data_IF_106938928641
#
_entry.id   IF_106938928641
#
_cell.length_a   1.000
_cell.length_b   1.000
_cell.length_c   1.000
_cell.angle_alpha   90.00
_cell.angle_beta   90.00
_cell.angle_gamma   90.00
#
_symmetry.space_group_name_H-M   'P 1'
#
loop_
_entity.id
_entity.type
_entity.pdbx_description
1 polymer ?
#
# COMPACT_ATOMS: atom_id res chain seq x y z
N UNK A 1 -9.21 5.40 -20.18
CA UNK A 1 -9.35 5.54 -18.88
C UNK A 1 -8.41 4.44 -18.32
N UNK A 2 -7.91 4.66 -17.77
CA UNK A 2 -6.31 3.80 -16.75
C UNK A 2 -7.17 2.43 -16.30
N UNK A 3 -7.08 1.41 -16.63
CA UNK A 3 -7.81 -0.26 -16.33
C UNK A 3 -7.22 0.21 -14.58
N UNK A 4 -5.98 0.34 -14.16
CA UNK A 4 -5.90 0.48 -12.81
C UNK A 4 -6.83 1.60 -11.95
N UNK A 5 -7.04 2.65 -12.82
CA UNK A 5 -8.07 3.85 -11.53
C UNK A 5 -9.17 3.30 -11.37
N UNK A 6 -9.67 1.93 -12.75
CA UNK A 6 -11.26 1.77 -12.65
C UNK A 6 -11.31 0.47 -11.65
N UNK A 7 -10.30 -0.29 -11.41
CA UNK A 7 -9.79 -1.14 -10.69
C UNK A 7 -9.88 -0.71 -8.65
N UNK A 8 -9.00 0.14 -8.92
CA UNK A 8 -9.43 1.44 -7.65
C UNK A 8 -10.29 1.69 -7.25
N UNK A 9 -11.15 2.24 -8.13
CA UNK A 9 -12.24 2.90 -8.04
C UNK A 9 -13.77 1.98 -7.83
N UNK A 10 -13.61 0.57 -8.06
CA UNK A 10 -14.37 -0.53 -7.60
C UNK A 10 -14.48 -0.93 -6.33
N UNK A 11 -12.52 -0.78 -6.26
CA UNK A 11 -12.03 -1.79 -5.15
C UNK A 11 -12.85 -0.43 -4.14
N UNK A 12 -12.93 0.80 -3.91
CA UNK A 12 -13.14 2.16 -3.54
C UNK A 12 -14.60 1.62 -2.90
N UNK A 13 -15.15 2.14 -3.74
CA UNK A 13 -16.86 1.81 -3.78
C UNK A 13 -16.79 -0.12 -3.18
N UNK A 14 -16.61 -0.42 -3.64
CA UNK A 14 -16.54 -1.94 -2.56
C UNK A 14 -16.75 -2.21 -1.53
N UNK A 15 -15.30 -0.96 -0.95
CA UNK A 15 -14.62 -1.67 0.37
C UNK A 15 -15.48 -0.49 1.30
N UNK A 16 -15.73 0.62 0.70
CA UNK A 16 -16.49 1.96 1.70
C UNK A 16 -17.87 1.82 1.51
N UNK A 17 -18.63 0.74 1.27
CA UNK A 17 -20.04 0.07 0.85
C UNK A 17 -20.19 0.16 2.58
N UNK A 18 -19.64 0.74 3.74
CA UNK A 18 -20.70 0.83 4.55
C UNK A 18 -21.53 2.22 5.25
N UNK A 19 -22.43 2.03 3.86
CA UNK A 19 -23.91 2.91 3.43
C UNK A 19 -25.20 2.62 4.42
N UNK A 20 -24.84 2.53 6.25
CA UNK A 20 -25.50 2.42 6.48
C UNK A 20 -25.43 1.61 8.14
N UNK A 21 -26.59 1.81 9.46
CA UNK A 21 -26.61 0.59 10.33
C UNK A 21 -27.09 -0.38 10.18
N UNK A 22 -27.36 -1.40 8.99
CA UNK A 22 -28.10 -2.08 8.49
C UNK A 22 -27.70 -3.74 7.69
N UNK A 23 -25.99 -2.88 7.07
CA UNK A 23 -24.95 -3.69 6.53
C UNK A 23 -23.99 -4.38 7.61
N UNK A 24 -24.70 -4.68 8.88
CA UNK A 24 -24.17 -5.39 9.40
C UNK A 24 -23.57 -7.18 9.89
N UNK A 25 -23.94 -7.45 8.53
CA UNK A 25 -23.98 -9.46 8.17
C UNK A 25 -22.57 -9.15 7.39
N UNK A 26 -22.67 -8.32 6.32
CA UNK A 26 -21.14 -8.46 5.59
C UNK A 26 -20.20 -7.32 6.16
N UNK A 27 -19.02 -8.23 6.58
CA UNK A 27 -18.02 -7.07 6.98
C UNK A 27 -17.47 -7.26 5.61
N UNK A 28 -16.85 -5.77 5.52
CA UNK A 28 -16.79 -5.44 4.57
C UNK A 28 -14.53 -6.18 3.92
N UNK A 29 -14.80 -6.45 2.62
CA UNK A 29 -13.19 -7.49 2.69
C UNK A 29 -12.27 -6.67 2.65
N UNK A 30 -11.97 -5.67 2.74
CA UNK A 30 -10.36 -5.34 2.99
C UNK A 30 -10.41 -4.30 4.47
N UNK A 31 -9.46 -4.21 5.25
CA UNK A 31 -8.92 -2.82 6.36
C UNK A 31 -10.08 -2.66 7.34
N UNK A 32 -10.36 -3.87 7.76
CA UNK A 32 -11.48 -2.80 9.24
C UNK A 32 -10.48 -3.36 10.32
N UNK A 33 -10.08 -2.33 11.04
CA UNK A 33 -9.64 -2.20 12.40
C UNK A 33 -10.78 -2.67 13.49
N UNK A 34 -10.48 -3.69 13.49
CA UNK A 34 -10.57 -4.59 14.63
C UNK A 34 -12.36 -4.87 15.24
N UNK A 35 -13.15 -4.15 14.16
CA UNK A 35 -14.89 -4.28 14.28
C UNK A 35 -15.38 -5.09 14.26
N UNK A 36 -15.23 -6.08 13.86
CA UNK A 36 -15.77 -7.87 13.49
C UNK A 36 -15.57 -8.32 13.40
N UNK A 37 -15.84 -9.96 13.85
CA UNK A 37 -15.18 -10.88 14.49
C UNK A 37 -15.12 -11.55 13.33
N UNK A 38 -15.81 -11.43 12.12
CA UNK A 38 -15.81 -12.61 10.73
C UNK A 38 -15.43 -11.36 9.72
N UNK A 39 -14.84 -10.25 10.26
CA UNK A 39 -13.99 -10.04 8.75
C UNK A 39 -13.29 -11.09 8.42
N UNK A 40 -13.05 -11.56 6.82
CA UNK A 40 -12.30 -12.49 5.78
C UNK A 40 -11.11 -11.43 6.02
N UNK A 41 -10.64 -10.58 6.46
CA UNK A 41 -9.55 -9.24 6.05
C UNK A 41 -9.51 -8.31 7.05
N UNK A 42 -9.25 -9.10 8.11
CA UNK A 42 -8.28 -8.28 9.82
C UNK A 42 -7.58 -7.29 8.79
N UNK A 43 -7.10 -6.27 9.72
CA UNK A 43 -5.65 -5.26 9.32
C UNK A 43 -4.34 -6.67 9.46
N UNK A 44 -3.61 -7.31 9.22
CA UNK A 44 -2.58 -8.30 9.67
C UNK A 44 -1.98 -7.43 10.55
N UNK A 45 -1.44 -5.86 10.65
CA UNK A 45 -0.74 -5.71 11.76
C UNK A 45 -1.60 -5.60 12.70
N UNK A 46 -2.99 -5.35 12.87
CA UNK A 46 -3.83 -5.11 14.38
C UNK A 46 -3.57 -7.01 14.72
N UNK A 47 -3.62 -8.04 14.24
CA UNK A 47 -3.49 -9.37 14.28
C UNK A 47 -2.40 -9.44 15.06
N UNK A 48 -0.51 -8.82 14.52
CA UNK A 48 0.85 -8.75 14.83
C UNK A 48 0.32 -8.18 16.37
N UNK A 49 -0.20 -6.99 16.80
CA UNK A 49 0.13 -6.54 17.71
C UNK A 49 -0.66 -7.10 19.12
N UNK A 50 -1.56 -7.92 18.43
CA UNK A 50 -2.96 -8.16 19.17
C UNK A 50 -2.00 -9.39 20.09
N UNK A 51 -1.55 -10.27 18.73
CA UNK A 51 -0.37 -11.70 19.30
C UNK A 51 0.62 -11.26 19.86
N UNK A 52 1.47 -10.10 19.57
CA UNK A 52 2.59 -10.06 20.62
C UNK A 52 2.49 -9.48 21.65
N UNK A 53 1.01 -8.56 22.14
CA UNK A 53 0.40 -8.94 23.69
C UNK A 53 0.26 -9.42 23.77
N UNK A 54 0.09 -10.70 23.82
CA UNK A 54 -0.07 -12.36 24.53
C UNK A 54 1.30 -12.86 24.42
N UNK A 55 2.30 -12.56 24.20
CA UNK A 55 3.85 -13.19 24.28
C UNK A 55 3.53 -14.43 23.40
N UNK A 56 2.54 -14.62 21.95
CA UNK A 56 2.60 -15.81 21.22
C UNK A 56 2.60 -15.43 20.14
N UNK A 57 3.25 -16.59 19.11
CA UNK A 57 3.51 -16.04 17.58
C UNK A 57 2.55 -16.94 16.86
N UNK A 58 1.97 -15.56 15.83
CA UNK A 58 0.48 -15.70 15.09
C UNK A 58 1.04 -16.38 13.95
N UNK A 59 1.43 -17.77 14.10
CA UNK A 59 1.94 -18.55 12.93
C UNK A 59 1.17 -18.43 11.65
N UNK A 60 0.00 -18.92 12.39
CA UNK A 60 -1.47 -18.53 11.03
C UNK A 60 -1.83 -17.45 10.45
N UNK A 61 -0.87 -16.06 11.01
CA UNK A 61 -1.34 -15.07 10.30
C UNK A 61 0.03 -14.75 9.57
N UNK A 62 1.02 -14.90 9.81
CA UNK A 62 2.79 -15.03 9.55
C UNK A 62 2.38 -15.59 7.90
N UNK A 63 1.93 -17.42 7.92
CA UNK A 63 1.82 -17.92 6.90
C UNK A 63 0.86 -17.45 5.70
N UNK A 64 -0.59 -16.99 5.94
CA UNK A 64 -1.28 -16.08 5.03
C UNK A 64 -0.67 -15.01 4.80
N UNK A 65 0.04 -14.00 5.26
CA UNK A 65 0.56 -12.94 4.77
C UNK A 65 1.83 -13.07 3.94
N UNK A 66 1.99 -14.11 4.37
CA UNK A 66 3.69 -14.51 3.16
C UNK A 66 3.14 -15.22 2.40
N UNK A 67 2.20 -16.28 2.37
CA UNK A 67 1.57 -16.55 1.18
C UNK A 67 0.97 -15.77 0.06
N UNK A 68 0.22 -14.82 0.36
CA UNK A 68 -0.17 -13.44 -0.05
C UNK A 68 0.59 -12.66 -1.00
N UNK A 69 1.61 -12.72 -0.10
CA UNK A 69 2.99 -11.77 -0.39
C UNK A 69 3.64 -12.31 -1.55
N UNK A 70 3.78 -13.82 -1.96
CA UNK A 70 4.82 -14.71 -2.49
C UNK A 70 3.68 -14.62 -3.61
N UNK A 71 2.35 -14.64 -3.79
CA UNK A 71 1.63 -14.62 -5.05
C UNK A 71 1.55 -13.25 -5.44
N UNK A 72 0.76 -12.44 -4.92
CA UNK A 72 0.81 -11.07 -5.14
C UNK A 72 1.33 -9.88 -4.78
N UNK A 73 2.55 -10.33 -3.95
CA UNK A 73 3.46 -9.10 -3.79
C UNK A 73 2.86 -7.91 -3.38
N UNK A 74 3.88 -6.76 -3.84
CA UNK A 74 3.23 -5.31 -3.37
C UNK A 74 1.90 -4.80 -4.15
N UNK A 75 0.96 -5.72 -4.76
CA UNK A 75 0.64 -4.95 -5.95
C UNK A 75 -0.80 -5.00 -5.11
N UNK A 76 -1.08 -5.73 -3.80
CA UNK A 76 -2.16 -5.36 -3.00
C UNK A 76 -2.58 -3.75 -2.75
N UNK A 77 -1.35 -3.49 -1.80
CA UNK A 77 -0.46 -2.01 -1.92
C UNK A 77 -1.01 -1.22 -2.87
N UNK A 78 -0.80 -1.58 -4.53
CA UNK A 78 -1.08 -0.65 -5.46
C UNK A 78 -2.38 -0.83 -5.91
N UNK A 79 -3.24 -1.78 -5.74
CA UNK A 79 -4.41 -1.58 -6.40
C UNK A 79 -5.73 -1.98 -5.90
N UNK A 80 -5.33 -2.64 -4.45
CA UNK A 80 -6.70 -2.94 -3.75
C UNK A 80 -6.30 -1.91 -2.49
N UNK A 81 -5.56 -0.85 -1.86
CA UNK A 81 -5.45 -0.22 -1.18
C UNK A 81 -6.06 1.01 -1.47
N UNK A 82 -7.14 1.29 -0.15
CA UNK A 82 -8.27 2.63 -0.76
C UNK A 82 -7.08 4.02 -0.26
N UNK A 83 -6.23 3.92 0.60
CA UNK A 83 -5.53 4.81 1.44
C UNK A 83 -4.35 5.02 0.49
N UNK A 84 -4.42 4.40 -0.42
CA UNK A 84 -2.99 4.15 -1.10
C UNK A 84 -3.19 4.89 -2.26
N UNK A 85 -4.39 4.88 -2.98
CA UNK A 85 -5.58 5.47 -4.11
C UNK A 85 -5.62 7.04 -3.78
N UNK A 86 -6.11 7.43 -2.08
CA UNK A 86 -5.84 8.58 -1.87
C UNK A 86 -4.85 9.25 -2.00
N UNK A 87 -3.74 8.87 -1.80
CA UNK A 87 -2.32 9.71 -1.68
C UNK A 87 -1.91 9.74 -3.12
N UNK A 88 -2.49 8.45 -4.37
CA UNK A 88 -1.84 9.01 -5.47
C UNK A 88 -2.88 9.69 -6.14
N UNK A 89 -4.29 9.94 -5.52
CA UNK A 89 -4.83 11.84 -5.60
C UNK A 89 -4.73 13.15 -5.83
N UNK A 90 -4.21 12.88 -4.14
CA UNK A 90 -3.60 13.96 -3.62
C UNK A 90 -2.08 14.66 -4.05
N UNK A 91 -1.87 13.73 -4.51
CA UNK A 91 -0.37 13.86 -5.36
C UNK A 91 -0.44 14.36 -6.93
N UNK A 92 -2.02 14.49 -7.53
CA UNK A 92 -2.31 14.93 -8.57
C UNK A 92 -2.59 16.68 -8.35
N UNK A 93 -2.61 17.08 -7.04
CA UNK A 93 -2.38 18.30 -6.79
C UNK A 93 -1.28 19.00 -7.10
N UNK A 94 -1.29 20.41 -7.87
CA UNK A 94 0.33 20.56 -8.49
C UNK A 94 0.34 21.87 -7.36
N UNK A 95 2.09 21.18 -7.36
CA UNK A 95 2.45 21.25 -5.79
C UNK A 95 4.53 20.84 -6.02
N UNK A 96 5.27 21.47 -5.11
CA UNK A 96 6.60 21.21 -5.72
C UNK A 96 7.03 20.17 -5.24
N UNK A 97 7.42 19.15 -6.04
CA UNK A 97 7.62 18.07 -5.75
C UNK A 97 9.14 17.48 -5.19
N UNK A 98 9.00 16.72 -4.12
CA UNK A 98 10.36 16.37 -3.34
C UNK A 98 10.78 15.16 -3.81
N UNK A 99 11.81 14.38 -4.11
CA UNK A 99 12.12 12.98 -3.87
C UNK A 99 13.09 12.62 -2.65
N UNK A 100 12.30 11.68 -2.45
CA UNK A 100 12.56 11.24 -0.71
C UNK A 100 14.47 10.47 -0.62
N UNK A 101 15.29 10.73 0.18
CA UNK A 101 16.02 10.50 0.60
C UNK A 101 15.94 8.67 0.61
N UNK A 102 17.14 7.69 0.61
CA UNK A 102 17.30 6.78 0.36
C UNK A 102 17.13 6.17 2.07
N UNK A 103 17.70 7.11 3.34
CA UNK A 103 17.78 6.86 4.06
C UNK A 103 16.36 6.38 4.89
N UNK A 104 15.53 7.21 4.35
CA UNK A 104 13.84 7.23 4.67
C UNK A 104 13.19 5.73 4.46
N UNK A 105 14.04 4.75 3.53
CA UNK A 105 13.59 3.56 3.38
C UNK A 105 13.60 2.77 4.66
N UNK A 106 14.42 3.01 5.32
CA UNK A 106 14.81 1.91 6.67
C UNK A 106 13.73 2.17 8.00
N UNK A 107 13.02 3.58 7.89
CA UNK A 107 12.53 4.03 9.29
C UNK A 107 10.96 3.26 9.02
N UNK A 108 10.35 2.33 8.16
CA UNK A 108 9.32 1.67 8.36
C UNK A 108 9.60 0.38 8.67
N UNK A 109 11.09 -0.30 8.61
CA UNK A 109 11.90 -1.36 9.52
C UNK A 109 11.51 -1.32 11.57
N UNK A 110 12.22 0.13 11.45
CA UNK A 110 12.01 0.63 12.64
C UNK A 110 10.36 0.74 12.69
N UNK A 111 9.67 1.57 12.83
CA UNK A 111 8.17 1.18 12.91
C UNK A 111 7.90 -0.01 13.22
N UNK A 112 7.98 -0.99 12.10
CA UNK A 112 7.50 -2.58 12.36
C UNK A 112 8.24 -3.08 13.60
N UNK A 113 9.60 -2.76 14.06
CA UNK A 113 10.02 -3.58 15.06
C UNK A 113 9.44 -2.39 16.60
N UNK A 114 9.62 -1.31 16.15
CA UNK A 114 8.89 -0.73 17.52
C UNK A 114 7.48 -1.04 17.94
N UNK A 115 6.53 -0.30 16.83
CA UNK A 115 5.50 0.05 17.02
C UNK A 115 4.44 -1.05 17.12
N UNK A 116 4.92 -1.99 16.14
CA UNK A 116 4.50 -3.48 16.21
C UNK A 116 4.48 -4.68 17.01
N UNK A 117 5.87 -4.79 17.34
CA UNK A 117 6.57 -6.02 17.87
C UNK A 117 6.94 -5.28 19.24
N UNK A 118 7.67 -4.30 19.28
CA UNK A 118 8.11 -4.19 21.02
C UNK A 118 7.22 -3.72 21.58
N UNK A 119 6.72 -2.60 21.29
CA UNK A 119 5.38 -1.86 22.25
C UNK A 119 4.60 -2.30 22.91
N UNK A 120 4.07 -3.68 21.94
CA UNK A 120 3.22 -4.43 22.47
C UNK A 120 3.64 -5.78 24.00
N UNK A 121 4.64 -6.30 23.31
CA UNK A 121 5.66 -6.94 23.92
C UNK A 121 5.96 -6.70 25.77
N UNK A 122 6.52 -5.45 25.59
CA UNK A 122 7.13 -4.68 26.87
C UNK A 122 5.88 -3.79 27.64
N UNK A 123 4.86 -3.31 26.96
CA UNK A 123 3.62 -2.46 27.69
C UNK A 123 2.22 -3.54 27.79
N UNK A 124 2.04 -4.33 26.90
CA UNK A 124 0.42 -4.96 26.66
C UNK A 124 -0.12 -4.39 25.73
N UNK A 125 -1.37 -5.40 25.36
CA UNK A 125 -2.46 -4.68 24.32
C UNK A 125 -3.01 -3.69 24.32
N UNK A 126 -3.15 -3.36 25.06
CA UNK A 126 -4.07 -1.78 25.32
C UNK A 126 -3.33 -0.24 25.57
N UNK A 127 -1.79 -0.34 25.04
CA UNK A 127 -1.27 1.08 25.16
C UNK A 127 -1.50 1.71 23.92
N UNK A 128 -1.46 3.26 24.39
CA UNK A 128 -1.66 3.93 23.59
C UNK A 128 -0.44 4.54 22.56
N UNK A 129 0.46 3.57 22.52
CA UNK A 129 1.70 3.88 21.47
C UNK A 129 1.64 2.65 20.22
N UNK A 130 0.59 2.37 20.34
CA UNK A 130 0.01 1.05 19.44
C UNK A 130 -0.50 1.47 18.00
N UNK A 131 0.55 0.97 16.42
CA UNK A 131 0.62 1.71 15.36
C UNK A 131 -1.06 1.78 14.83
N UNK A 132 -1.93 0.95 15.39
CA UNK A 132 -2.90 0.82 15.11
C UNK A 132 -3.85 2.00 15.71
N UNK A 133 -3.45 2.74 16.93
CA UNK A 133 -4.16 3.88 17.62
C UNK A 133 -3.76 5.27 16.37
N UNK A 134 -2.26 5.25 15.53
CA UNK A 134 -1.79 6.56 15.49
C UNK A 134 -2.50 6.59 13.68
N UNK A 135 -2.71 5.41 13.56
CA UNK A 135 -2.77 4.65 12.43
C UNK A 135 -3.90 5.82 11.15
N UNK A 136 -3.33 6.29 10.13
CA UNK A 136 -4.23 7.17 9.28
C UNK A 136 -5.29 6.88 8.42
N UNK A 137 -5.38 5.63 8.56
CA UNK A 137 -6.59 4.68 7.77
C UNK A 137 -7.66 4.68 9.08
N UNK A 138 -7.09 4.66 10.21
CA UNK A 138 -8.05 4.28 11.25
C UNK A 138 -8.74 6.01 11.41
N UNK A 139 -7.92 6.80 11.44
CA UNK A 139 -8.44 8.60 11.59
C UNK A 139 -9.53 8.30 10.39
N UNK A 140 -9.37 7.87 9.06
CA UNK A 140 -10.39 8.54 8.19
C UNK A 140 -11.57 7.65 8.53
N UNK A 141 -11.58 6.48 8.81
CA UNK A 141 -12.63 5.18 8.55
C UNK A 141 -13.33 5.49 9.79
N UNK A 142 -12.86 5.93 11.21
CA UNK A 142 -13.31 5.50 12.20
C UNK A 142 -13.83 6.28 12.76
N UNK A 143 -12.55 7.85 12.70
CA UNK A 143 -12.71 9.08 13.67
C UNK A 143 -13.15 9.81 13.04
N UNK A 144 -13.07 9.96 12.01
CA UNK A 144 -14.07 11.74 10.79
C UNK A 144 -15.70 11.12 11.19
N UNK A 145 -16.43 9.45 10.76
CA UNK A 145 -17.70 9.43 10.62
C UNK A 145 -17.86 9.30 12.96
N UNK A 146 -17.41 9.13 13.64
CA UNK A 146 -17.74 9.39 14.77
C UNK A 146 -18.18 10.82 15.19
N UNK A 147 -16.91 11.56 14.76
CA UNK A 147 -16.85 13.68 15.03
C UNK A 147 -17.97 13.84 14.23
N UNK A 148 -18.38 13.39 13.13
CA UNK A 148 -19.58 13.91 12.69
C UNK A 148 -21.34 13.46 12.87
N UNK A 149 -21.16 11.89 13.66
CA UNK A 149 -22.17 11.80 14.22
C UNK A 149 -22.41 12.19 15.79
N UNK A 150 -21.07 12.38 16.49
CA UNK A 150 -21.33 13.21 17.51
C UNK A 150 -21.09 14.10 18.24
N UNK A 151 -20.49 14.82 16.76
CA UNK A 151 -20.27 16.61 17.01
C UNK A 151 -19.32 16.97 17.57
N UNK A 152 -18.23 17.92 17.46
CA UNK A 152 -17.33 18.79 17.90
C UNK A 152 -17.05 18.64 19.76
N UNK A 153 -18.58 18.33 20.30
CA UNK A 153 -18.62 18.42 21.72
C UNK A 153 -17.92 17.03 22.58
N UNK A 154 -16.88 17.40 22.91
CA UNK A 154 -15.71 16.37 23.37
C UNK A 154 -14.53 15.94 23.12
N UNK A 155 -13.67 16.94 22.15
CA UNK A 155 -12.86 16.46 21.69
C UNK A 155 -11.57 15.55 22.63
N UNK A 156 -11.51 14.41 22.72
CA UNK A 156 -10.57 13.64 23.70
C UNK A 156 -9.24 14.13 22.93
N UNK A 157 -8.05 13.89 23.77
CA UNK A 157 -6.74 14.57 23.02
C UNK A 157 -6.09 13.18 22.27
N UNK A 158 -6.69 11.86 22.25
CA UNK A 158 -6.69 11.13 21.67
C UNK A 158 -6.88 11.30 20.23
N UNK A 159 -8.10 11.97 19.90
CA UNK A 159 -8.69 12.12 18.54
C UNK A 159 -7.92 13.39 18.00
N UNK A 160 -7.46 14.19 18.81
CA UNK A 160 -6.85 15.31 18.33
C UNK A 160 -5.22 15.01 17.90
N UNK A 161 -4.72 14.24 18.26
CA UNK A 161 -3.35 13.30 17.99
C UNK A 161 -3.60 12.30 17.25
N UNK A 162 -4.78 12.04 16.61
CA UNK A 162 -4.95 11.31 15.27
C UNK A 162 -4.78 11.69 14.44
N UNK A 163 -6.02 13.04 14.41
CA UNK A 163 -6.75 14.23 13.12
C UNK A 163 -5.40 14.28 12.82
N UNK A 164 -4.54 15.31 13.44
CA UNK A 164 -3.05 16.07 13.88
C UNK A 164 -1.88 15.36 12.63
N UNK A 165 -1.80 13.81 13.24
CA UNK A 165 -1.37 13.12 12.10
C UNK A 165 -1.58 12.52 10.84
N UNK A 166 -3.12 12.27 10.71
CA UNK A 166 -3.61 12.09 9.30
C UNK A 166 -3.57 13.58 8.35
N UNK A 167 -3.75 15.12 9.51
CA UNK A 167 -3.34 16.27 8.31
C UNK A 167 -2.01 16.28 8.30
N UNK A 168 -0.43 16.19 9.05
CA UNK A 168 0.60 15.88 8.23
C UNK A 168 0.84 14.73 7.18
N UNK A 169 0.32 13.70 7.14
CA UNK A 169 0.24 12.85 6.43
C UNK A 169 -0.55 12.75 4.85
N UNK A 170 -1.72 13.57 5.09
CA UNK A 170 -2.28 14.26 3.99
C UNK A 170 -1.19 15.20 3.14
N UNK A 171 -0.52 16.53 3.83
CA UNK A 171 0.10 17.46 3.92
C UNK A 171 1.27 16.83 2.97
N UNK A 172 1.96 15.48 3.63
CA UNK A 172 3.01 15.14 3.10
C UNK A 172 2.91 14.05 2.01
N UNK A 173 1.97 13.45 1.89
CA UNK A 173 0.96 12.83 0.36
C UNK A 173 0.88 14.06 -0.70
N UNK A 174 0.73 15.04 -0.70
CA UNK A 174 0.21 16.30 -1.66
C UNK A 174 1.92 16.57 -2.32
N UNK A 175 3.04 16.64 -1.32
CA UNK A 175 4.28 17.02 -1.67
C UNK A 175 5.01 15.55 -2.56
N UNK A 176 4.81 14.78 -2.00
CA UNK A 176 5.67 13.09 -2.23
C UNK A 176 4.67 12.60 -2.13
N UNK A 177 4.72 11.55 -3.77
CA UNK A 177 3.80 10.43 -4.11
C UNK A 177 4.12 9.19 -2.83
N UNK A 178 3.23 8.70 -2.09
CA UNK A 178 2.87 7.55 -1.78
C UNK A 178 3.67 7.91 0.00
N UNK A 179 4.05 8.91 0.07
CA UNK A 179 5.00 9.37 1.64
C UNK A 179 4.63 8.45 2.03
N UNK A 180 3.30 8.50 3.17
CA UNK A 180 3.03 7.67 4.08
C UNK A 180 3.51 5.38 4.18
N UNK A 181 3.10 5.08 2.60
CA UNK A 181 3.28 3.98 2.67
C UNK A 181 4.91 3.72 2.51
N UNK A 182 5.65 4.15 1.95
CA UNK A 182 6.99 4.21 1.71
C UNK A 182 7.83 4.37 3.14
N UNK A 183 7.52 5.56 4.04
CA UNK A 183 8.05 5.46 4.90
C UNK A 183 7.74 4.78 6.20
N UNK A 184 6.50 5.34 6.46
CA UNK A 184 5.81 4.79 7.84
C UNK A 184 5.16 3.07 8.09
N UNK A 185 4.89 2.90 6.63
CA UNK A 185 3.72 1.80 6.66
C UNK A 185 4.32 0.34 6.92
N UNK A 186 4.31 -0.34 8.37
CA UNK A 186 4.91 -1.42 8.61
C UNK A 186 4.41 -2.45 7.87
N UNK A 187 3.22 -2.80 7.48
CA UNK A 187 2.49 -3.10 5.83
C UNK A 187 3.93 -3.54 4.77
N UNK A 188 3.87 -2.36 4.30
CA UNK A 188 4.76 -2.06 3.60
C UNK A 188 6.75 -2.61 4.02
N UNK A 189 6.29 -2.78 5.00
CA UNK A 189 7.86 -3.28 5.37
C UNK A 189 7.98 -4.81 5.21
N UNK A 190 6.97 -5.67 5.69
CA UNK A 190 6.43 -7.11 5.31
C UNK A 190 6.75 -7.44 3.83
N UNK A 191 6.06 -6.46 3.32
CA UNK A 191 5.41 -6.99 1.63
C UNK A 191 6.93 -6.11 0.79
N UNK A 192 7.85 -5.76 1.12
CA UNK A 192 8.66 -5.31 0.51
C UNK A 192 9.30 -6.55 -0.42
N UNK A 193 10.38 -7.53 0.80
CA UNK A 193 11.64 -8.23 0.38
C UNK A 193 10.64 -9.25 -0.29
N UNK A 194 9.04 -9.97 0.09
CA UNK A 194 8.52 -10.45 -0.50
C UNK A 194 7.74 -10.21 -2.08
N UNK A 195 8.04 -9.16 -2.79
CA UNK A 195 8.07 -8.43 -4.05
C UNK A 195 9.18 -8.90 -4.66
N UNK A 196 10.23 -9.45 -4.29
CA UNK A 196 11.56 -10.06 -4.99
C UNK A 196 11.42 -11.12 -5.62
N UNK A 197 10.77 -11.95 -4.81
CA UNK A 197 10.40 -13.78 -4.93
C UNK A 197 8.67 -13.76 -5.71
N UNK A 198 7.83 -12.44 -5.94
CA UNK A 198 6.81 -12.75 -5.77
C UNK A 198 6.33 -12.92 -7.59
N UNK A 199 5.31 -14.07 -7.39
CA UNK A 199 4.95 -14.58 -9.08
C UNK A 199 4.47 -13.24 -10.20
N UNK A 200 3.68 -12.89 -9.63
CA UNK A 200 3.31 -11.43 -10.75
C UNK A 200 4.08 -10.08 -10.54
N UNK A 201 4.82 -10.85 -11.58
CA UNK A 201 5.53 -9.94 -11.75
C UNK A 201 5.19 -9.17 -13.29
N UNK A 202 5.84 -7.82 -13.47
CA UNK A 202 5.56 -6.48 -14.56
C UNK A 202 6.73 -7.12 -15.29
N UNK A 203 6.56 -7.73 -16.42
CA UNK A 203 7.07 -7.80 -17.26
C UNK A 203 7.68 -6.54 -18.51
N UNK A 204 8.85 -6.06 -18.82
CA UNK A 204 8.92 -5.18 -19.83
C UNK A 204 10.09 -5.71 -20.80
N UNK A 205 9.89 -5.76 -22.13
CA UNK A 205 11.01 -6.01 -23.19
C UNK A 205 12.46 -5.69 -21.98
N UNK A 206 13.14 -6.17 -21.68
CA UNK A 206 14.33 -6.22 -21.28
C UNK A 206 15.82 -5.60 -22.01
N UNK A 207 14.98 -6.49 -23.47
CA UNK A 207 16.69 -6.88 -24.36
C UNK A 207 16.54 -5.59 -25.39
N UNK A 208 15.71 -4.52 -25.51
CA UNK A 208 15.74 -3.47 -26.23
C UNK A 208 15.75 -2.11 -25.38
N UNK A 209 16.16 -1.91 -23.92
CA UNK A 209 15.94 -0.96 -23.65
C UNK A 209 16.81 -0.01 -24.05
N UNK A 210 16.24 1.46 -24.52
CA UNK A 210 17.47 2.82 -24.67
C UNK A 210 17.51 3.58 -23.43
N UNK A 211 16.96 3.07 -22.52
CA UNK A 211 17.31 3.83 -21.33
C UNK A 211 16.70 5.39 -21.39
N UNK A 212 15.70 5.94 -22.50
CA UNK A 212 14.67 6.82 -22.65
C UNK A 212 14.05 7.56 -21.41
N UNK A 213 13.89 7.12 -20.30
CA UNK A 213 13.58 7.79 -19.00
C UNK A 213 12.21 7.94 -18.57
N UNK A 214 11.19 7.82 -19.65
CA UNK A 214 9.52 7.57 -19.96
C UNK A 214 9.07 7.11 -18.96
N UNK A 215 9.33 6.04 -18.71
CA UNK A 215 9.11 5.09 -17.69
C UNK A 215 9.60 5.60 -16.32
N UNK A 216 10.32 5.95 -15.90
CA UNK A 216 11.03 6.37 -14.71
C UNK A 216 9.69 8.06 -14.34
N UNK A 217 9.67 8.36 -14.99
CA UNK A 217 8.95 10.00 -15.14
C UNK A 217 7.87 9.33 -14.58
N UNK A 218 7.01 8.69 -15.16
CA UNK A 218 5.46 8.19 -14.51
C UNK A 218 5.91 7.00 -13.23
N UNK A 219 6.81 6.78 -13.37
CA UNK A 219 7.37 5.88 -12.01
C UNK A 219 6.72 6.02 -10.54
N UNK A 220 5.16 6.11 -10.22
CA UNK A 220 4.85 6.34 -8.65
C UNK A 220 5.87 6.58 -7.19
N UNK A 221 6.71 5.15 -7.85
CA UNK A 221 7.47 4.34 -6.28
C UNK A 221 8.99 5.39 -6.63
N UNK A 222 9.35 6.20 -7.54
CA UNK A 222 10.85 6.12 -8.19
C UNK A 222 11.49 4.95 -8.25
N UNK A 223 10.92 4.12 -8.69
CA UNK A 223 11.59 2.59 -8.71
C UNK A 223 13.04 2.44 -10.01
N UNK A 224 12.90 3.53 -10.79
CA UNK A 224 13.94 3.71 -11.77
C UNK A 224 13.97 2.21 -12.84
N UNK A 225 12.58 2.21 -13.18
CA UNK A 225 12.71 1.22 -14.32
C UNK A 225 13.14 1.32 -15.56
N UNK A 226 14.02 2.39 -16.13
CA UNK A 226 14.51 2.28 -17.29
C UNK A 226 15.96 1.36 -17.07
N UNK A 227 16.54 1.85 -15.95
CA UNK A 227 17.68 1.57 -15.27
C UNK A 227 17.92 -0.23 -15.46
N UNK A 228 16.93 -0.48 -14.77
CA UNK A 228 16.61 -2.11 -14.59
C UNK A 228 16.48 -3.07 -15.64
N UNK A 229 15.19 -2.36 -16.71
CA UNK A 229 15.27 -3.24 -18.02
C UNK A 229 17.02 -3.30 -18.93
N UNK A 230 17.71 -2.06 -18.81
CA UNK A 230 19.19 -2.50 -19.26
C UNK A 230 19.98 -3.01 -18.45
N UNK A 231 20.02 -3.44 -17.83
CA UNK A 231 20.32 -4.57 -17.23
C UNK A 231 19.84 -5.80 -16.89
N UNK A 232 19.07 -6.25 -17.53
CA UNK A 232 18.09 -7.40 -18.35
C UNK A 232 17.14 -7.89 -16.82
N UNK A 233 17.03 -6.92 -15.75
CA UNK A 233 16.63 -7.24 -14.52
C UNK A 233 14.79 -6.41 -14.86
N UNK A 234 13.54 -7.79 -14.71
CA UNK A 234 12.50 -7.33 -14.39
C UNK A 234 12.27 -5.64 -13.69
N UNK A 235 11.37 -5.29 -14.28
CA UNK A 235 11.06 -3.74 -13.15
C UNK A 235 10.35 -4.03 -11.72
N UNK A 236 9.54 -4.96 -12.44
CA UNK A 236 8.76 -5.62 -11.20
C UNK A 236 9.42 -6.47 -10.03
N UNK A 237 10.81 -6.66 -9.92
CA UNK A 237 11.68 -7.42 -9.19
C UNK A 237 12.17 -6.15 -8.07
N UNK A 238 12.04 -4.94 -8.43
CA UNK A 238 11.68 -3.67 -6.84
C UNK A 238 11.24 -3.93 -6.00
N UNK A 239 11.78 -4.22 -4.72
CA UNK A 239 11.31 -4.11 -3.57
C UNK A 239 10.20 -2.81 -2.95
N UNK A 240 10.00 -1.75 -3.94
CA UNK A 240 9.73 -0.70 -3.76
C UNK A 240 8.23 -0.83 -4.96
N UNK A 241 8.30 -1.83 -5.88
CA UNK A 241 7.58 -1.81 -7.02
C UNK A 241 6.47 -2.51 -6.41
N UNK A 242 5.18 -1.69 -7.06
CA UNK A 242 3.70 -1.64 -6.77
C UNK A 242 3.19 -2.56 -7.68
N UNK A 243 4.07 -3.03 -9.08
CA UNK A 243 3.22 -3.63 -10.08
C UNK A 243 1.98 -3.00 -10.78
N UNK A 244 1.72 -1.68 -10.78
CA UNK A 244 0.95 -1.06 -11.34
C UNK A 244 0.84 -0.79 -13.07
N UNK A 245 1.81 -1.51 -13.82
CA UNK A 245 2.28 -1.63 -15.09
C UNK A 245 2.18 -0.23 -15.89
N UNK A 246 2.03 0.95 -15.50
CA UNK A 246 2.05 1.85 -15.98
C UNK A 246 3.82 2.33 -17.10
N UNK A 247 4.89 1.59 -16.52
CA UNK A 247 5.54 1.50 -17.39
C UNK A 247 5.60 1.00 -18.56
N UNK A 248 4.88 -0.34 -18.46
CA UNK A 248 4.68 -1.21 -19.67
C UNK A 248 4.05 -0.16 -20.76
N UNK A 249 2.70 0.38 -20.15
CA UNK A 249 1.95 1.10 -21.19
C UNK A 249 2.44 2.53 -21.69
N UNK A 250 3.83 2.71 -21.07
CA UNK A 250 4.58 4.42 -21.62
C UNK A 250 5.43 3.48 -22.80
N UNK A 251 6.10 2.38 -22.32
CA UNK A 251 7.86 1.78 -23.14
C UNK A 251 6.88 1.99 -25.03
N UNK A 252 7.65 2.92 -25.27
CA UNK A 252 7.20 3.31 -27.22
C UNK A 252 7.84 1.35 -27.46
N UNK A 253 8.56 0.44 -27.08
CA UNK A 253 8.78 -0.84 -27.41
C UNK A 253 7.78 -1.85 -27.13
N UNK A 254 6.62 -1.41 -26.13
CA UNK A 254 5.66 -2.65 -26.11
C UNK A 254 4.69 -2.86 -26.91
N UNK A 255 4.70 -2.02 -27.91
CA UNK A 255 3.86 -2.04 -29.36
C UNK A 255 4.50 -3.00 -30.04
N UNK A 256 5.77 -3.18 -30.86
CA UNK A 256 6.44 -4.04 -31.33
C UNK A 256 6.69 -4.89 -31.21
N UNK A 257 7.08 -5.77 -30.07
CA UNK A 257 6.94 -6.95 -29.21
C UNK A 257 5.37 -8.09 -29.65
N UNK A 258 4.20 -7.13 -29.72
CA UNK A 258 2.88 -7.41 -30.13
C UNK A 258 3.02 -7.92 -31.32
N UNK A 259 3.36 -6.54 -32.24
CA UNK A 259 3.30 -6.92 -33.76
C UNK A 259 4.51 -8.29 -34.18
N UNK A 260 5.42 -8.21 -33.54
CA UNK A 260 6.77 -9.46 -34.30
C UNK A 260 5.98 -10.96 -33.44
N UNK A 261 5.14 -10.88 -32.03
CA UNK A 261 4.29 -12.25 -32.65
C UNK A 261 3.48 -12.66 -33.00
N UNK A 262 2.99 -11.73 -33.80
CA UNK A 262 1.93 -12.07 -34.85
C UNK A 262 2.29 -12.60 -35.94
N UNK A 263 3.80 -11.93 -36.75
CA UNK A 263 4.24 -12.53 -37.65
C UNK A 263 5.20 -13.51 -37.93
N UNK A 264 4.91 -14.57 -36.30
CA UNK A 264 5.71 -15.70 -36.06
C UNK A 264 4.60 -16.91 -35.78
N UNK A 265 3.18 -16.56 -36.05
CA UNK A 265 1.86 -17.17 -35.68
C UNK A 265 0.97 -17.66 -36.96
N UNK A 266 1.76 -17.33 -38.32
CA UNK A 266 0.98 -17.68 -39.40
C UNK A 266 2.23 -18.75 -39.96
N UNK A 267 2.44 -19.91 -39.74
CA UNK A 267 3.04 -20.92 -40.77
C UNK A 267 2.21 -20.97 -41.96
N UNK A 268 2.34 -20.85 -42.77
CA UNK A 268 1.37 -21.23 -44.53
C UNK A 268 1.13 -22.72 -44.35
#
# INVERSE_FOLDING_TARGET
MNARRITQTISLLLLNSSWGPELKWFCAPVLNCHSCALAWFACPIGVFIHYAGWRMFPFLAVGIVLLLAVLLGRLLCGWLCPFGLLQDLLHKIPSPKFGLPRWTRWIKYGVLLGLVVLTPYVLGEQTLYSFCRICPTSAIQVTIPNLVRAGFFGLETQTLIKLTILVAVVVLAIFCCRSFCRVFCPLGALLAPLNYISFWTVKTPTVECTVCGRCDALCPVEGKPSLRASKGVAPGRAAKCIACTECRTACPRNDMDKSAAVSQSNPS
#
